data_IF_030518541067
#
_entry.id   IF_030518541067
#
_cell.length_a   1.000
_cell.length_b   1.000
_cell.length_c   1.000
_cell.angle_alpha   90.00
_cell.angle_beta   90.00
_cell.angle_gamma   90.00
#
_symmetry.space_group_name_H-M   'P 1'
#
loop_
_entity.id
_entity.type
_entity.pdbx_description
1 polymer ?
#
# COMPACT_ATOMS: atom_id res chain seq x y z
N UNK A 1 -69.33 65.86 -21.46
CA UNK A 1 -69.85 65.75 -20.28
C UNK A 1 -68.65 65.88 -19.24
N UNK A 2 -69.22 67.01 -18.29
CA UNK A 2 -68.20 67.38 -17.00
C UNK A 2 -66.86 67.01 -16.57
N UNK A 3 -66.07 68.17 -16.36
CA UNK A 3 -65.35 68.43 -15.13
C UNK A 3 -65.62 67.91 -14.08
N UNK A 4 -64.48 68.16 -13.41
CA UNK A 4 -64.18 69.19 -12.31
C UNK A 4 -62.55 68.65 -11.58
N UNK A 5 -61.46 69.28 -12.00
CA UNK A 5 -60.78 70.41 -10.92
C UNK A 5 -61.04 69.99 -9.50
N UNK A 6 -60.04 70.19 -8.75
CA UNK A 6 -59.36 71.09 -8.42
C UNK A 6 -58.08 70.24 -7.07
N UNK A 7 -57.42 71.02 -7.19
CA UNK A 7 -56.15 71.85 -5.78
C UNK A 7 -55.26 70.55 -5.55
N UNK A 8 -54.22 70.99 -5.55
CA UNK A 8 -53.32 70.92 -4.60
C UNK A 8 -53.22 70.96 -3.28
N UNK A 9 -52.59 70.46 -2.37
CA UNK A 9 -51.68 71.21 -1.15
C UNK A 9 -50.36 70.43 -0.83
N UNK A 10 -49.65 71.53 -0.93
CA UNK A 10 -48.37 71.03 -0.35
C UNK A 10 -47.90 70.71 1.30
N UNK A 11 -47.10 69.81 1.57
CA UNK A 11 -46.09 70.38 2.53
C UNK A 11 -45.04 69.08 2.73
N UNK A 12 -44.19 69.77 2.93
CA UNK A 12 -42.57 69.15 3.08
C UNK A 12 -42.88 67.87 4.20
N UNK A 13 -42.00 67.21 4.55
CA UNK A 13 -41.14 67.08 5.70
C UNK A 13 -40.00 66.00 5.16
N UNK A 14 -38.83 66.72 5.82
CA UNK A 14 -37.57 65.91 6.35
C UNK A 14 -36.73 64.64 5.68
N UNK A 15 -35.61 64.79 4.38
CA UNK A 15 -34.96 63.14 4.12
C UNK A 15 -34.15 63.44 5.56
N UNK A 16 -34.24 61.82 6.08
CA UNK A 16 -33.58 61.17 7.20
C UNK A 16 -33.30 60.38 6.36
N UNK A 17 -31.14 60.61 5.78
CA UNK A 17 -30.36 59.77 5.20
C UNK A 17 -29.92 58.95 6.03
N UNK A 18 -30.83 57.46 6.26
CA UNK A 18 -30.30 56.46 6.87
C UNK A 18 -28.80 55.85 6.67
N UNK A 19 -27.62 56.34 6.63
CA UNK A 19 -26.58 55.46 6.33
C UNK A 19 -26.38 54.06 6.80
N UNK A 20 -26.59 53.21 5.83
CA UNK A 20 -26.75 51.62 6.23
C UNK A 20 -24.69 51.78 6.17
N UNK A 21 -24.24 51.86 6.82
CA UNK A 21 -22.49 51.26 6.97
C UNK A 21 -22.83 49.41 7.12
N UNK A 22 -22.49 49.10 5.36
CA UNK A 22 -22.33 47.46 5.28
C UNK A 22 -20.77 47.28 5.96
N UNK A 23 -20.54 46.91 6.83
CA UNK A 23 -19.30 46.05 7.05
C UNK A 23 -19.23 45.19 6.27
N UNK A 24 -18.25 45.61 5.19
CA UNK A 24 -18.06 44.45 4.83
C UNK A 24 -17.10 42.91 5.73
N UNK A 25 -17.55 42.48 5.83
CA UNK A 25 -16.44 41.68 6.98
C UNK A 25 -15.82 40.56 5.77
N UNK A 26 -14.88 41.37 5.45
CA UNK A 26 -13.75 40.19 4.25
C UNK A 26 -13.52 38.89 4.85
N UNK A 27 -14.09 37.96 4.19
CA UNK A 27 -13.61 36.47 4.77
C UNK A 27 -12.23 36.81 4.35
N UNK A 28 -11.19 36.75 5.36
CA UNK A 28 -9.67 36.30 5.61
C UNK A 28 -9.73 34.95 5.20
N UNK A 29 -9.95 33.88 3.99
CA UNK A 29 -9.68 33.15 3.39
C UNK A 29 -8.30 33.02 3.76
N UNK A 30 -7.58 32.20 5.06
CA UNK A 30 -6.55 32.28 5.14
C UNK A 30 -5.95 31.10 4.08
N UNK A 31 -4.83 32.18 2.94
CA UNK A 31 -4.56 30.92 2.37
C UNK A 31 -3.42 29.99 2.92
N UNK A 32 -4.35 29.06 3.24
CA UNK A 32 -3.19 27.47 3.40
C UNK A 32 -2.01 27.54 2.73
N UNK A 33 -1.08 27.88 2.67
CA UNK A 33 0.42 27.64 1.97
C UNK A 33 0.39 26.23 1.52
N UNK A 34 0.19 26.06 0.29
CA UNK A 34 0.26 24.67 -0.46
C UNK A 34 1.33 23.98 -0.27
N UNK A 35 1.82 23.09 0.95
CA UNK A 35 2.90 22.70 1.22
C UNK A 35 3.68 21.90 -0.02
N UNK A 36 4.70 22.06 -0.22
CA UNK A 36 5.59 21.69 -1.17
C UNK A 36 5.21 19.89 -1.03
N UNK A 37 4.84 19.26 -2.26
CA UNK A 37 4.76 17.65 -2.19
C UNK A 37 5.71 17.14 -1.89
N UNK A 38 6.23 15.81 -1.21
CA UNK A 38 7.56 15.52 -0.88
C UNK A 38 8.32 15.19 -2.30
N UNK A 39 9.68 15.49 -2.27
CA UNK A 39 10.62 14.65 -3.33
C UNK A 39 10.70 13.47 -3.27
N UNK A 40 9.93 12.43 -3.85
CA UNK A 40 9.71 10.68 -4.24
C UNK A 40 10.88 10.42 -5.02
N UNK A 41 12.11 10.18 -5.19
CA UNK A 41 13.21 9.58 -6.06
C UNK A 41 12.37 7.76 -6.68
N UNK A 42 11.50 7.78 -6.13
CA UNK A 42 10.99 6.25 -6.60
C UNK A 42 10.82 6.89 -8.25
N UNK A 43 10.57 5.64 -9.11
CA UNK A 43 10.16 6.53 -10.00
C UNK A 43 8.21 6.12 -10.35
N UNK A 44 7.96 5.37 -9.67
CA UNK A 44 6.16 5.07 -9.00
C UNK A 44 5.97 5.34 -7.81
N UNK A 45 5.30 6.00 -7.46
CA UNK A 45 4.47 5.91 -6.07
C UNK A 45 2.82 5.91 -6.18
N UNK A 46 2.72 5.85 -4.55
CA UNK A 46 0.88 6.40 -4.24
C UNK A 46 0.99 6.50 -2.73
N UNK A 47 0.43 7.49 -2.47
CA UNK A 47 -0.05 7.45 -0.87
C UNK A 47 -1.03 7.71 -0.61
N UNK A 48 -1.67 6.91 0.21
CA UNK A 48 -3.41 6.95 0.44
C UNK A 48 -3.99 6.60 1.91
N UNK A 49 -5.27 7.09 2.32
CA UNK A 49 -5.50 7.23 3.24
C UNK A 49 -6.16 5.45 3.52
N UNK A 50 -5.36 4.31 3.85
CA UNK A 50 -6.02 3.47 4.27
C UNK A 50 -7.56 3.18 4.75
N UNK A 51 -8.40 4.11 5.78
CA UNK A 51 -9.33 4.39 5.79
C UNK A 51 -10.93 4.68 4.55
N UNK A 52 -10.28 5.85 4.84
CA UNK A 52 -11.49 6.58 3.16
C UNK A 52 -10.73 6.17 1.92
N UNK A 53 -9.38 6.05 1.66
CA UNK A 53 -9.26 5.19 0.58
C UNK A 53 -8.55 7.05 -0.42
N UNK A 54 -8.55 8.15 0.31
CA UNK A 54 -8.36 9.36 -0.11
C UNK A 54 -6.70 9.44 -0.61
N UNK A 55 -6.56 9.93 -2.00
CA UNK A 55 -5.20 9.78 -2.67
C UNK A 55 -4.25 10.97 -1.97
N UNK A 56 -3.15 11.16 -0.76
CA UNK A 56 -2.74 12.00 -0.45
C UNK A 56 -1.28 12.15 -1.68
N UNK A 57 -0.64 11.59 -2.42
CA UNK A 57 0.48 11.66 -3.09
C UNK A 57 0.19 10.61 -4.38
N UNK A 58 0.18 11.29 -5.44
CA UNK A 58 0.76 10.40 -6.53
C UNK A 58 1.76 10.68 -7.66
N UNK A 59 2.56 9.67 -7.88
CA UNK A 59 3.57 9.56 -9.07
C UNK A 59 3.20 8.92 -10.20
N UNK A 60 2.67 8.63 -11.37
CA UNK A 60 2.87 7.81 -12.33
C UNK A 60 2.00 6.56 -12.06
N UNK A 61 1.08 6.79 -10.84
CA UNK A 61 0.30 6.03 -10.18
C UNK A 61 -0.54 5.06 -11.08
N UNK A 62 -0.57 5.00 -12.25
CA UNK A 62 -0.98 4.25 -13.43
C UNK A 62 -0.40 3.26 -13.94
N UNK A 63 0.98 3.73 -13.94
CA UNK A 63 1.88 3.15 -15.14
C UNK A 63 2.11 1.59 -14.34
N UNK A 64 1.84 0.36 -15.47
CA UNK A 64 1.67 -0.93 -15.31
C UNK A 64 3.59 -1.02 -14.93
N UNK A 65 3.40 -2.23 -14.50
CA UNK A 65 5.36 -2.32 -14.22
C UNK A 65 5.84 -3.52 -13.53
N UNK A 66 6.50 -4.59 -13.25
CA UNK A 66 7.20 -5.49 -12.53
C UNK A 66 6.85 -5.23 -11.35
N UNK A 67 6.62 -5.88 -10.52
CA UNK A 67 6.14 -5.94 -9.47
C UNK A 67 6.85 -6.92 -8.36
N UNK A 68 7.74 -7.71 -9.04
CA UNK A 68 8.74 -8.18 -7.93
C UNK A 68 7.92 -8.98 -7.11
N UNK A 69 8.59 -9.83 -5.61
CA UNK A 69 8.01 -10.33 -4.77
C UNK A 69 6.92 -9.47 -3.92
N UNK A 70 6.70 -8.28 -4.54
CA UNK A 70 4.73 -7.97 -3.98
C UNK A 70 3.92 -8.87 -4.11
N UNK A 71 4.12 -9.56 -5.48
CA UNK A 71 3.41 -10.88 -5.79
C UNK A 71 2.99 -11.84 -4.64
N UNK A 72 3.82 -11.82 -3.71
CA UNK A 72 3.67 -12.62 -2.39
C UNK A 72 2.68 -12.42 -1.38
N UNK A 73 2.12 -11.08 -1.47
CA UNK A 73 0.74 -10.97 -0.89
C UNK A 73 -0.20 -11.37 -1.33
N UNK A 74 -0.40 -10.97 -2.70
CA UNK A 74 -1.46 -12.07 -3.63
C UNK A 74 -1.44 -13.45 -3.20
N UNK A 75 -0.15 -13.65 -3.50
CA UNK A 75 -0.46 -15.94 -3.12
C UNK A 75 -0.66 -15.79 -1.42
N UNK A 76 -0.21 -15.34 -0.55
CA UNK A 76 -0.72 -14.97 0.37
C UNK A 76 -1.82 -14.80 0.94
N UNK A 77 -2.75 -13.98 0.34
CA UNK A 77 -4.10 -13.89 0.55
C UNK A 77 -5.29 -14.78 0.42
N UNK A 78 -4.46 -15.31 -1.32
CA UNK A 78 -5.72 -16.26 -2.35
C UNK A 78 -4.97 -18.17 -0.97
N UNK A 79 -3.83 -18.42 -0.94
CA UNK A 79 -3.94 -19.64 -0.16
C UNK A 79 -4.45 -19.54 1.26
N UNK A 80 -4.38 -18.11 2.31
CA UNK A 80 -5.48 -18.17 3.74
C UNK A 80 -6.72 -18.38 3.14
N UNK A 81 -7.30 -18.26 2.08
CA UNK A 81 -8.90 -17.96 1.37
C UNK A 81 -9.21 -18.96 1.19
N UNK A 82 -8.52 -20.32 0.96
CA UNK A 82 -8.37 -21.75 0.86
C UNK A 82 -8.66 -22.20 2.04
N UNK A 83 -8.38 -21.71 3.41
CA UNK A 83 -8.36 -22.03 5.04
C UNK A 83 -7.95 -23.45 5.08
N UNK A 84 -6.90 -23.68 4.85
CA UNK A 84 -6.43 -24.70 5.09
C UNK A 84 -5.23 -24.34 6.38
N UNK A 85 -4.87 -25.44 7.27
CA UNK A 85 -4.69 -25.79 8.18
C UNK A 85 -2.73 -24.78 8.05
N UNK A 86 -2.97 -24.27 9.54
CA UNK A 86 -1.11 -23.50 9.50
C UNK A 86 -0.27 -24.00 9.71
N UNK A 87 -0.63 -25.25 10.46
CA UNK A 87 0.13 -26.45 11.03
C UNK A 87 0.31 -27.42 10.29
N UNK A 88 -0.37 -27.92 9.60
CA UNK A 88 0.08 -29.27 8.09
C UNK A 88 1.45 -28.63 7.72
N UNK A 89 2.33 -29.68 7.66
CA UNK A 89 3.36 -29.49 6.99
C UNK A 89 3.24 -29.56 5.38
N UNK A 90 4.83 -28.55 4.91
CA UNK A 90 4.85 -28.34 3.86
C UNK A 90 6.30 -29.08 3.33
N UNK A 91 6.63 -29.97 2.36
CA UNK A 91 7.90 -30.37 1.98
C UNK A 91 8.34 -29.40 0.88
N UNK A 92 9.67 -28.98 1.03
CA UNK A 92 10.36 -27.99 -0.20
C UNK A 92 10.61 -29.31 -1.32
N UNK A 93 10.23 -28.92 -2.80
CA UNK A 93 10.59 -30.03 -3.03
C UNK A 93 11.35 -29.37 -4.57
N UNK A 94 12.27 -30.06 -5.48
CA UNK A 94 12.61 -29.41 -6.65
C UNK A 94 11.34 -28.75 -7.38
N UNK A 95 10.72 -29.29 -7.37
CA UNK A 95 9.73 -28.29 -7.86
C UNK A 95 9.23 -26.37 -7.47
N UNK A 96 10.34 -26.45 -6.08
CA UNK A 96 10.05 -25.28 -5.87
C UNK A 96 11.59 -24.28 -6.11
N UNK A 97 12.36 -24.99 -6.73
CA UNK A 97 13.56 -24.41 -7.15
C UNK A 97 13.66 -23.45 -8.21
N UNK A 98 13.76 -22.27 -8.31
CA UNK A 98 13.57 -21.49 -8.94
C UNK A 98 14.74 -21.23 -10.23
N UNK A 99 14.39 -21.72 -11.57
CA UNK A 99 14.29 -22.39 -13.20
C UNK A 99 14.70 -21.18 -13.99
N UNK A 100 13.95 -19.59 -13.34
CA UNK A 100 13.77 -18.54 -14.33
C UNK A 100 15.01 -17.36 -14.06
N UNK A 101 15.39 -17.45 -12.98
CA UNK A 101 16.83 -16.64 -12.77
C UNK A 101 17.81 -16.87 -11.87
N UNK A 102 17.24 -18.29 -11.77
CA UNK A 102 18.79 -19.22 -10.49
C UNK A 102 18.33 -18.39 -9.18
N UNK A 103 17.80 -17.89 -8.41
CA UNK A 103 18.02 -16.73 -7.72
C UNK A 103 18.15 -17.96 -6.80
N UNK A 104 19.64 -17.49 -5.23
CA UNK A 104 19.72 -18.42 -4.85
C UNK A 104 18.98 -18.35 -3.31
N UNK A 105 18.47 -19.82 -2.68
CA UNK A 105 17.76 -20.15 -1.43
C UNK A 105 18.42 -21.00 -0.33
N UNK A 106 18.79 -20.00 1.14
CA UNK A 106 18.79 -21.11 1.96
C UNK A 106 18.15 -22.48 2.19
N UNK A 107 16.85 -22.03 2.27
CA UNK A 107 15.64 -23.06 2.54
C UNK A 107 16.22 -24.16 1.50
N UNK A 108 16.52 -25.72 1.95
CA UNK A 108 17.34 -26.72 1.30
C UNK A 108 15.90 -27.44 0.70
N UNK A 109 16.11 -28.06 -0.59
CA UNK A 109 15.18 -29.11 -0.83
C UNK A 109 15.10 -30.49 -0.24
N UNK A 110 14.09 -30.71 0.48
CA UNK A 110 13.30 -31.88 1.61
C UNK A 110 13.53 -30.90 3.26
N UNK A 111 13.73 -29.90 3.10
CA UNK A 111 13.18 -28.76 4.26
C UNK A 111 11.60 -29.01 4.50
N UNK A 112 11.31 -29.55 5.56
CA UNK A 112 9.55 -29.94 6.47
C UNK A 112 9.22 -28.26 7.03
N UNK A 113 8.58 -27.69 6.73
CA UNK A 113 8.06 -26.60 7.36
C UNK A 113 6.79 -26.65 7.55
N UNK A 114 6.16 -25.68 8.78
CA UNK A 114 4.56 -25.52 8.29
C UNK A 114 4.15 -24.69 7.72
N UNK A 115 3.04 -24.73 7.24
CA UNK A 115 2.70 -23.75 6.51
C UNK A 115 2.68 -22.36 7.08
N UNK A 116 2.24 -21.88 8.37
CA UNK A 116 2.64 -20.45 9.11
C UNK A 116 4.28 -20.48 8.91
N UNK A 117 4.96 -21.68 9.16
CA UNK A 117 6.72 -20.77 9.00
C UNK A 117 7.06 -20.49 7.33
N UNK A 118 6.60 -21.64 6.40
CA UNK A 118 6.24 -21.20 5.17
C UNK A 118 5.79 -19.67 4.62
N UNK A 119 4.60 -19.26 5.14
CA UNK A 119 4.08 -18.04 5.16
C UNK A 119 4.98 -16.82 5.70
N UNK A 120 4.92 -16.93 7.22
CA UNK A 120 6.04 -16.74 7.37
C UNK A 120 7.99 -15.71 6.72
N UNK A 121 8.35 -17.16 5.85
CA UNK A 121 9.43 -16.90 5.42
C UNK A 121 9.15 -16.17 4.10
N UNK A 122 7.92 -16.46 2.89
CA UNK A 122 7.55 -15.88 2.19
C UNK A 122 7.44 -14.17 2.06
N UNK A 123 6.60 -14.14 3.38
CA UNK A 123 6.32 -12.27 3.66
C UNK A 123 7.85 -11.58 4.26
N UNK A 124 8.14 -12.08 4.80
CA UNK A 124 9.22 -11.58 5.77
C UNK A 124 10.62 -11.65 4.93
N UNK A 125 11.14 -12.67 4.79
CA UNK A 125 11.92 -12.94 4.20
C UNK A 125 12.27 -13.04 2.64
N UNK A 126 11.21 -12.46 2.05
CA UNK A 126 11.03 -12.87 0.72
C UNK A 126 11.30 -13.94 0.14
N UNK A 127 11.53 -15.10 1.00
CA UNK A 127 11.54 -16.74 0.67
C UNK A 127 11.21 -17.46 -1.07
N UNK A 128 12.07 -17.44 -1.65
CA UNK A 128 10.98 -17.97 -2.89
C UNK A 128 10.04 -19.28 -2.86
N UNK A 129 11.33 -20.12 -2.51
CA UNK A 129 10.98 -21.94 -2.34
C UNK A 129 9.70 -21.71 -1.38
N UNK A 130 9.32 -21.06 -0.72
CA UNK A 130 8.42 -21.40 0.27
C UNK A 130 6.85 -20.81 -0.51
N UNK A 131 7.23 -19.54 -1.05
CA UNK A 131 6.08 -18.82 -1.24
C UNK A 131 5.58 -19.85 -2.93
N UNK A 132 6.43 -20.44 -3.40
CA UNK A 132 6.54 -21.67 -3.92
C UNK A 132 5.53 -22.86 -4.15
N UNK A 133 5.99 -23.74 -2.17
CA UNK A 133 5.74 -24.50 -1.71
C UNK A 133 3.56 -24.04 -1.43
N UNK A 134 3.91 -23.02 -0.78
CA UNK A 134 2.42 -22.32 -0.62
C UNK A 134 1.57 -22.78 -2.02
N UNK A 135 1.41 -22.27 -3.08
CA UNK A 135 0.23 -21.97 -4.03
C UNK A 135 0.78 -23.49 -4.60
N UNK A 136 2.08 -24.32 -4.79
CA UNK A 136 2.17 -25.51 -5.38
C UNK A 136 0.84 -26.49 -4.46
N UNK A 137 0.93 -26.43 -3.37
CA UNK A 137 -0.23 -27.12 -1.90
C UNK A 137 -1.52 -26.52 -1.82
N UNK A 138 -1.82 -25.20 -2.62
CA UNK A 138 -3.04 -24.97 -3.30
C UNK A 138 -4.47 -26.06 -3.86
N UNK A 139 -5.17 -25.72 -3.23
CA UNK A 139 -6.15 -27.11 -3.68
C UNK A 139 -6.00 -26.80 -5.32
N UNK A 140 -6.34 -27.93 -6.00
CA UNK A 140 -6.37 -28.36 -7.37
C UNK A 140 -4.95 -27.72 -8.50
N UNK A 141 -3.49 -27.30 -6.79
CA UNK A 141 -2.20 -27.03 -7.35
C UNK A 141 -1.55 -25.14 -7.50
N UNK A 142 -0.36 -25.38 -8.33
CA UNK A 142 0.10 -24.19 -8.82
C UNK A 142 -1.03 -23.02 -9.84
N UNK A 143 -1.36 -23.93 -10.59
CA UNK A 143 -2.34 -23.27 -12.04
C UNK A 143 -4.15 -23.14 -11.54
N UNK A 144 -4.13 -23.97 -10.33
CA UNK A 144 -5.37 -23.32 -9.61
C UNK A 144 -5.65 -22.11 -8.66
N UNK A 145 -4.36 -21.79 -8.18
CA UNK A 145 -3.63 -21.11 -7.03
C UNK A 145 -3.56 -19.37 -7.92
N UNK A 146 -3.08 -19.94 -9.37
CA UNK A 146 -2.85 -18.73 -10.10
C UNK A 146 -3.43 -18.30 -10.54
N UNK A 147 -4.88 -19.01 -11.48
CA UNK A 147 -6.11 -18.50 -11.70
C UNK A 147 -7.14 -17.80 -10.34
N UNK A 148 -7.02 -17.73 -9.23
CA UNK A 148 -7.29 -17.93 -8.06
C UNK A 148 -6.54 -16.25 -7.60
N UNK A 149 -5.50 -16.33 -8.00
CA UNK A 149 -4.98 -14.79 -7.82
C UNK A 149 -5.12 -13.96 -8.67
N UNK A 150 -5.43 -14.10 -10.12
CA UNK A 150 -6.43 -13.34 -10.71
C UNK A 150 -7.62 -13.20 -10.57
N UNK A 151 -8.48 -13.90 -10.10
CA UNK A 151 -9.89 -13.39 -9.89
C UNK A 151 -9.87 -13.11 -8.71
N UNK A 152 -8.84 -13.28 -7.66
CA UNK A 152 -9.07 -12.18 -6.59
C UNK A 152 -8.62 -10.75 -6.52
N UNK A 153 -7.48 -10.30 -8.06
CA UNK A 153 -7.43 -9.67 -8.46
C UNK A 153 -8.48 -8.49 -9.33
N UNK A 154 -9.17 -9.14 -9.42
CA UNK A 154 -10.50 -8.91 -10.45
C UNK A 154 -11.45 -7.95 -9.27
N UNK A 155 -11.74 -9.18 -8.29
CA UNK A 155 -12.82 -8.82 -7.56
C UNK A 155 -12.31 -7.43 -6.58
N UNK A 156 -11.24 -7.07 -6.61
CA UNK A 156 -10.33 -6.44 -5.73
C UNK A 156 -10.32 -4.81 -6.93
N UNK A 157 -11.04 -4.94 -7.85
CA UNK A 157 -10.72 -3.82 -8.52
C UNK A 157 -9.49 -3.80 -9.57
N UNK A 158 -8.43 -4.59 -9.23
CA UNK A 158 -6.73 -4.42 -9.85
C UNK A 158 -6.48 -4.81 -11.36
N UNK A 159 -7.64 -3.60 -12.09
CA UNK A 159 -8.07 -3.78 -13.22
C UNK A 159 -6.30 -4.01 -14.51
N UNK A 160 -5.01 -3.43 -13.77
CA UNK A 160 -3.94 -3.41 -14.70
C UNK A 160 -3.46 -4.31 -14.13
N UNK A 161 -3.71 -5.51 -13.18
CA UNK A 161 -2.64 -6.53 -12.63
C UNK A 161 -2.96 -7.25 -13.35
N UNK A 162 -1.82 -8.04 -13.28
CA UNK A 162 -1.35 -9.95 -13.65
C UNK A 162 -0.99 -10.70 -13.37
N UNK A 163 -0.74 -11.77 -12.46
CA UNK A 163 -0.15 -12.89 -12.06
C UNK A 163 -0.35 -14.11 -12.87
N UNK A 164 1.11 -14.34 -12.97
CA UNK A 164 1.57 -15.58 -13.47
C UNK A 164 2.32 -17.11 -12.88
N UNK A 165 2.81 -16.23 -11.71
CA UNK A 165 3.59 -17.34 -10.71
C UNK A 165 3.60 -16.74 -9.31
N UNK A 166 3.66 -17.40 -8.37
CA UNK A 166 3.68 -17.08 -6.88
C UNK A 166 4.66 -16.37 -6.18
N UNK A 167 5.97 -16.07 -6.64
CA UNK A 167 6.94 -15.72 -6.40
C UNK A 167 7.54 -13.85 -6.53
N UNK A 168 7.09 -13.67 -7.71
CA UNK A 168 7.63 -12.45 -8.79
C UNK A 168 8.74 -12.77 -8.99
N UNK A 169 9.13 -13.52 -9.43
CA UNK A 169 10.67 -14.04 -10.18
C UNK A 169 10.26 -13.54 -11.41
N UNK A 170 8.90 -13.86 -12.48
CA UNK A 170 8.48 -13.68 -13.35
C UNK A 170 8.48 -11.94 -13.99
N UNK A 171 8.91 -11.24 -14.40
CA UNK A 171 8.61 -10.00 -14.96
C UNK A 171 7.19 -9.62 -15.37
N UNK A 172 6.35 -11.01 -15.49
CA UNK A 172 4.95 -10.94 -16.04
C UNK A 172 3.84 -10.76 -15.17
N UNK A 173 4.25 -10.59 -13.78
CA UNK A 173 3.79 -10.42 -12.43
C UNK A 173 3.93 -8.94 -12.40
N UNK A 174 2.89 -8.42 -13.06
CA UNK A 174 2.62 -6.84 -13.54
C UNK A 174 1.39 -6.27 -12.98
N UNK A 175 1.47 -4.94 -12.40
CA UNK A 175 0.84 -4.16 -11.54
C UNK A 175 0.81 -2.50 -11.60
N UNK A 176 0.19 -1.57 -11.36
CA UNK A 176 0.26 -0.43 -11.17
C UNK A 176 0.05 0.28 -9.67
N UNK A 177 0.89 0.85 -9.11
CA UNK A 177 0.79 1.57 -7.70
C UNK A 177 -0.66 1.58 -7.29
N UNK A 178 -1.55 1.95 -8.49
CA UNK A 178 -3.09 2.42 -7.53
C UNK A 178 -3.65 1.06 -7.42
N UNK A 179 -3.19 -0.41 -8.20
CA UNK A 179 -3.75 -1.86 -7.63
C UNK A 179 -2.95 -2.14 -6.75
N UNK A 180 -1.69 -1.96 -6.25
CA UNK A 180 -0.76 -2.47 -5.42
C UNK A 180 -1.50 -1.93 -3.88
N UNK A 181 -2.19 -0.66 -4.21
CA UNK A 181 -2.48 -0.18 -2.93
C UNK A 181 -3.96 -0.44 -2.60
N UNK A 182 -4.71 -1.04 -3.36
CA UNK A 182 -5.95 -1.83 -3.45
C UNK A 182 -5.21 -3.05 -2.45
N UNK A 183 -4.36 -3.96 -3.41
CA UNK A 183 -3.83 -5.29 -2.65
C UNK A 183 -3.62 -4.71 -1.43
N UNK A 184 -2.79 -4.00 -0.72
CA UNK A 184 -1.90 -3.77 0.36
C UNK A 184 -3.30 -3.40 1.49
N UNK A 185 -4.29 -2.68 0.92
CA UNK A 185 -5.93 -2.24 1.95
C UNK A 185 -6.43 -3.91 1.91
N UNK A 186 -6.58 -4.54 1.29
CA UNK A 186 -7.59 -5.99 1.16
C UNK A 186 -6.21 -6.91 2.01
N UNK A 187 -4.96 -7.27 2.03
CA UNK A 187 -4.28 -7.60 2.59
C UNK A 187 -3.97 -7.36 4.35
N UNK A 188 -4.13 -6.15 4.91
CA UNK A 188 -4.29 -5.66 6.11
C UNK A 188 -5.57 -5.99 6.73
N UNK A 189 -6.33 -6.91 5.83
CA UNK A 189 -7.54 -7.43 7.00
C UNK A 189 -7.38 -8.48 7.34
N UNK A 190 -6.12 -9.37 6.84
CA UNK A 190 -5.77 -10.78 7.41
C UNK A 190 -4.62 -10.40 8.38
N UNK A 191 -5.02 -11.17 9.76
CA UNK A 191 -4.33 -11.26 10.41
C UNK A 191 -3.17 -11.45 10.74
N UNK A 192 -3.31 -12.67 9.88
CA UNK A 192 -1.81 -13.56 9.51
C UNK A 192 -0.86 -12.57 8.90
N UNK A 193 -1.39 -12.15 7.83
CA UNK A 193 -0.51 -11.50 6.76
C UNK A 193 0.37 -10.39 7.62
N UNK A 194 -0.54 -9.36 8.75
CA UNK A 194 0.23 -8.42 9.39
C UNK A 194 0.85 -9.31 10.12
N UNK A 195 1.03 -9.86 11.22
CA UNK A 195 2.13 -10.55 11.76
C UNK A 195 3.05 -11.29 11.02
N UNK A 196 3.21 -11.84 10.18
CA UNK A 196 4.08 -12.25 9.31
C UNK A 196 4.92 -12.00 8.63
N UNK A 197 4.49 -10.62 7.80
CA UNK A 197 4.79 -9.71 7.12
C UNK A 197 6.19 -8.50 7.83
N UNK A 198 5.27 -8.52 8.89
CA UNK A 198 6.22 -7.51 10.14
C UNK A 198 7.09 -8.05 11.52
N UNK A 199 7.11 -9.64 11.04
CA UNK A 199 8.18 -10.13 12.08
C UNK A 199 9.54 -9.93 11.96
N UNK A 200 9.96 -9.60 12.49
CA UNK A 200 11.54 -9.03 12.72
C UNK A 200 12.41 -10.08 12.00
N UNK A 201 12.14 -11.73 12.72
CA UNK A 201 12.85 -12.54 12.70
C UNK A 201 12.43 -13.70 12.81
N UNK A 202 12.96 -14.73 12.11
CA UNK A 202 12.48 -16.55 12.64
C UNK A 202 13.78 -17.00 12.21
N UNK A 203 13.65 -18.08 12.99
CA UNK A 203 14.62 -19.04 12.79
C UNK A 203 14.30 -20.33 12.89
N UNK A 204 14.01 -21.40 11.70
CA UNK A 204 13.90 -22.33 11.06
C UNK A 204 15.00 -23.85 11.01
N UNK A 205 14.89 -24.98 11.08
CA UNK A 205 15.58 -26.08 11.21
C UNK A 205 15.48 -26.34 9.39
N UNK A 206 16.63 -26.18 8.67
CA UNK A 206 16.65 -26.57 7.52
C UNK A 206 18.01 -27.52 7.17
N UNK A 207 17.68 -28.79 6.93
CA UNK A 207 18.59 -29.77 7.51
C UNK A 207 18.54 -29.99 8.79
N UNK A 208 19.86 -30.72 9.51
CA UNK A 208 20.41 -30.28 10.51
C UNK A 208 20.79 -29.07 11.23
N UNK A 209 20.35 -27.72 10.51
CA UNK A 209 20.75 -26.99 11.43
C UNK A 209 19.82 -25.40 11.19
N UNK A 210 19.89 -24.81 12.48
CA UNK A 210 19.12 -23.58 12.38
C UNK A 210 19.94 -22.52 11.78
N UNK A 211 18.72 -21.53 10.92
CA UNK A 211 18.82 -21.50 10.39
C UNK A 211 18.21 -19.52 10.56
N UNK A 212 18.97 -18.42 10.71
CA UNK A 212 18.21 -17.30 10.85
C UNK A 212 17.79 -16.68 9.64
N UNK A 213 16.20 -16.38 9.69
CA UNK A 213 15.59 -15.01 8.50
C UNK A 213 15.67 -14.31 9.34
N UNK A 214 15.65 -12.75 8.58
CA UNK A 214 15.18 -11.27 9.10
C UNK A 214 14.58 -10.70 8.02
N UNK A 215 13.57 -9.94 8.52
CA UNK A 215 12.59 -8.80 7.48
C UNK A 215 13.36 -8.40 6.60
N UNK A 216 13.03 -8.25 5.31
CA UNK A 216 13.44 -7.45 4.68
C UNK A 216 13.41 -5.81 4.12
N UNK A 217 12.84 -5.60 4.80
CA UNK A 217 12.20 -4.15 5.78
C UNK A 217 12.88 -3.57 6.66
N UNK A 218 14.03 -2.86 6.49
CA UNK A 218 14.79 -2.50 7.72
C UNK A 218 13.53 -1.76 8.46
N UNK A 219 12.89 -1.10 8.08
CA UNK A 219 11.89 -0.33 8.93
C UNK A 219 11.37 -1.03 10.10
N UNK A 220 10.95 -2.37 9.96
CA UNK A 220 10.40 -3.33 10.70
C UNK A 220 10.71 -3.31 12.62
N UNK A 221 12.36 -3.11 11.97
CA UNK A 221 13.53 -2.90 13.14
C UNK A 221 13.40 -1.33 13.44
N UNK A 222 12.65 -0.30 13.16
CA UNK A 222 13.15 0.99 13.60
C UNK A 222 11.63 1.27 14.13
N UNK A 223 12.14 1.57 16.05
CA UNK A 223 10.69 1.64 16.99
C UNK A 223 9.53 2.91 16.19
N UNK A 224 10.71 3.65 15.47
CA UNK A 224 9.54 5.14 15.13
C UNK A 224 8.55 4.78 14.03
N UNK A 225 8.34 3.26 13.79
CA UNK A 225 7.68 3.03 12.62
C UNK A 225 6.55 1.92 13.20
N UNK A 226 5.02 2.41 13.09
CA UNK A 226 4.17 1.70 13.28
C UNK A 226 3.89 0.67 12.33
N UNK A 227 4.16 0.04 11.77
CA UNK A 227 3.85 -0.76 10.46
C UNK A 227 2.93 -2.21 10.75
N UNK A 228 1.64 -1.86 10.30
CA UNK A 228 0.63 -2.81 9.93
C UNK A 228 1.11 -4.20 8.73
N UNK A 229 1.58 -3.77 7.94
CA UNK A 229 2.00 -4.85 6.79
C UNK A 229 3.03 -4.01 6.08
N UNK A 230 3.47 -4.96 5.66
CA UNK A 230 5.12 -4.73 4.53
C UNK A 230 5.37 -5.51 3.61
N UNK A 231 5.99 -5.56 2.20
CA UNK A 231 6.37 -6.43 1.38
C UNK A 231 7.40 -5.19 0.46
N UNK A 232 8.63 -5.69 0.26
CA UNK A 232 9.89 -5.43 -0.50
C UNK A 232 10.00 -6.42 -1.76
N UNK A 233 10.43 -6.12 -2.77
CA UNK A 233 10.35 -6.67 -3.98
C UNK A 233 11.50 -6.31 -4.77
N UNK A 234 12.71 -6.69 -5.53
CA UNK A 234 13.38 -6.41 -6.34
C UNK A 234 13.67 -7.30 -7.72
N UNK A 235 13.74 -7.32 -8.64
CA UNK A 235 13.95 -7.88 -10.16
C UNK A 235 14.90 -6.37 -10.67
N UNK A 236 15.76 -6.53 -11.85
CA UNK A 236 15.94 -5.86 -12.31
C UNK A 236 15.29 -5.04 -13.57
N UNK A 237 14.60 -5.46 -13.88
CA UNK A 237 13.55 -4.75 -14.55
C UNK A 237 12.39 -4.10 -13.66
N UNK A 238 12.55 -4.32 -12.46
CA UNK A 238 11.17 -3.72 -11.82
C UNK A 238 11.89 -2.62 -10.69
N UNK A 239 12.81 -3.02 -10.90
CA UNK A 239 14.14 -2.01 -9.47
C UNK A 239 13.70 -1.97 -8.25
N UNK A 240 14.08 -1.44 -7.55
CA UNK A 240 13.15 -1.91 -6.03
C UNK A 240 12.17 -1.38 -5.37
N UNK A 241 11.29 -2.08 -4.75
CA UNK A 241 9.74 -1.84 -4.67
C UNK A 241 9.47 -2.12 -3.10
N UNK A 242 8.75 -1.57 -2.82
CA UNK A 242 8.23 -1.22 -0.93
C UNK A 242 6.51 -0.89 -1.08
N UNK A 243 5.56 -2.24 -0.53
CA UNK A 243 4.64 -1.56 -0.50
C UNK A 243 4.57 -1.91 1.14
N UNK A 244 3.64 -0.74 1.82
CA UNK A 244 3.54 -1.03 3.30
C UNK A 244 2.59 -0.58 3.95
N UNK A 245 1.74 -0.64 5.34
CA UNK A 245 0.91 0.64 5.81
C UNK A 245 0.78 0.27 7.09
N UNK A 246 1.13 1.41 7.29
CA UNK A 246 2.07 1.98 8.84
C UNK A 246 0.94 3.37 9.10
N UNK A 247 0.53 3.70 10.70
CA UNK A 247 0.22 4.37 11.27
C UNK A 247 1.31 6.05 10.94
N UNK A 248 0.61 7.44 10.71
CA UNK A 248 1.36 8.16 10.74
C UNK A 248 0.29 9.29 11.40
N UNK A 249 0.17 9.86 12.55
CA UNK A 249 -0.28 10.83 13.43
C UNK A 249 -1.36 10.38 13.28
N UNK A 250 -1.18 8.94 14.05
CA UNK A 250 -2.87 8.44 14.17
C UNK A 250 -3.72 7.54 12.90
N UNK A 251 -3.07 8.12 11.90
CA UNK A 251 -3.89 7.78 10.46
C UNK A 251 -3.51 6.66 10.00
N UNK A 252 -4.23 5.69 9.83
CA UNK A 252 -3.67 4.67 8.40
C UNK A 252 -3.10 4.85 7.54
N UNK A 253 -2.07 4.99 6.94
CA UNK A 253 -1.34 5.06 5.86
C UNK A 253 -1.12 4.22 4.55
N UNK A 254 -1.45 3.81 3.54
CA UNK A 254 -0.81 2.80 2.52
C UNK A 254 0.20 3.54 2.02
N UNK A 255 1.39 3.22 1.59
CA UNK A 255 2.30 3.53 0.79
C UNK A 255 3.11 2.78 -0.56
N UNK A 256 2.86 2.64 -1.11
CA UNK A 256 3.05 2.15 -2.68
C UNK A 256 4.82 2.81 -3.86
N UNK A 257 5.71 2.61 -3.01
CA UNK A 257 7.12 3.00 -3.61
C UNK A 257 7.64 1.70 -4.47
N UNK A 258 7.55 1.83 -6.54
CA UNK A 258 8.55 1.37 -7.21
C UNK A 258 9.16 1.59 -8.04
N UNK A 259 10.22 0.81 -8.58
CA UNK A 259 11.25 1.05 -9.54
C UNK A 259 12.52 2.25 -8.90
N UNK A 260 12.30 1.90 -7.94
CA UNK A 260 13.61 3.07 -7.12
C UNK A 260 14.97 2.06 -7.36
N UNK A 261 15.50 2.95 -8.29
CA UNK A 261 17.32 2.50 -8.32
C UNK A 261 18.25 2.36 -7.14
N UNK A 262 18.04 2.74 -6.32
CA UNK A 262 19.24 2.73 -5.37
C UNK A 262 19.00 1.66 -4.06
N UNK A 263 19.34 1.07 -3.41
CA UNK A 263 19.85 0.46 -2.19
C UNK A 263 18.41 0.63 -1.10
N UNK A 264 18.57 1.61 -0.86
CA UNK A 264 17.77 2.54 0.59
C UNK A 264 16.78 3.41 0.14
N UNK A 265 16.84 3.71 -1.26
CA UNK A 265 16.03 5.29 -2.75
C UNK A 265 14.61 4.97 -1.76
N UNK A 266 13.70 3.69 -1.82
CA UNK A 266 11.89 3.70 -1.09
C UNK A 266 12.37 3.46 0.34
N UNK A 267 13.48 3.32 1.11
CA UNK A 267 13.76 3.55 2.49
C UNK A 267 13.55 4.79 3.16
N UNK A 268 14.20 5.68 2.32
CA UNK A 268 14.21 7.07 1.81
C UNK A 268 13.36 8.03 1.58
N UNK A 269 12.59 7.58 0.42
CA UNK A 269 11.11 7.91 0.23
C UNK A 269 10.08 7.75 1.41
N UNK A 270 10.19 6.28 2.15
CA UNK A 270 9.11 6.27 2.84
C UNK A 270 9.14 7.31 4.01
N UNK A 271 10.66 7.87 4.44
CA UNK A 271 10.58 8.60 5.75
C UNK A 271 10.38 10.08 5.01
N UNK A 272 10.64 10.55 3.88
CA UNK A 272 10.38 11.66 3.39
C UNK A 272 8.89 12.07 3.15
N UNK A 273 7.71 11.38 2.80
CA UNK A 273 6.45 10.88 3.00
C UNK A 273 6.15 11.01 4.25
N UNK A 274 6.62 10.76 5.40
CA UNK A 274 6.27 10.13 6.68
C UNK A 274 6.11 11.84 7.24
N UNK A 275 7.40 12.62 6.63
CA UNK A 275 7.65 13.78 7.16
C UNK A 275 6.79 14.37 7.12
N UNK A 276 6.60 14.88 5.43
CA UNK A 276 5.65 15.49 5.21
C UNK A 276 4.23 15.08 5.28
N UNK A 277 3.74 13.96 5.71
CA UNK A 277 2.57 13.62 6.54
C UNK A 277 2.53 14.37 7.74
N UNK A 278 3.53 14.38 8.69
CA UNK A 278 3.61 14.57 9.83
C UNK A 278 3.77 16.50 9.70
N UNK A 279 3.92 17.30 9.09
CA UNK A 279 4.34 18.43 8.81
C UNK A 279 2.92 19.09 8.04
N UNK A 280 2.11 18.09 7.34
CA UNK A 280 0.50 18.62 6.93
C UNK A 280 -0.30 18.22 7.81
N UNK A 281 -0.19 17.86 8.89
CA UNK A 281 -1.99 17.30 10.10
C UNK A 281 -2.25 18.87 10.64
N UNK A 282 -0.92 19.64 10.96
CA UNK A 282 -1.20 21.12 11.91
C UNK A 282 -2.53 21.79 11.00
N UNK A 283 -2.34 21.87 9.52
CA UNK A 283 -2.96 22.51 8.72
C UNK A 283 -4.53 22.31 8.55
N UNK A 284 -4.60 20.89 8.95
CA UNK A 284 -6.22 20.44 8.21
C UNK A 284 -6.95 20.30 9.61
N UNK A 285 -6.28 20.22 10.89
CA UNK A 285 -7.29 20.44 12.03
C UNK A 285 -7.75 21.57 12.46
N UNK A 286 -7.29 22.82 12.18
CA UNK A 286 -7.60 24.14 12.27
C UNK A 286 -8.70 24.66 11.11
N UNK A 287 -8.99 24.04 10.13
CA UNK A 287 -10.21 23.84 9.04
C UNK A 287 -11.62 23.30 9.50
N UNK A 288 -12.04 22.22 10.69
CA UNK A 288 -12.85 21.93 11.23
C UNK A 288 -13.26 22.28 12.67
N UNK A 289 -13.18 23.33 13.09
CA UNK A 289 -13.44 23.90 14.22
C UNK A 289 -14.41 25.58 13.69
#
# INVERSE_FOLDING_TARGET
MNRYSVRATFSGLLAATLALGVLAAGSAEAAAGKQKAPQVQSRSALVMRADTGEVLYQKNAQQTLPIASITKLMTAMVVLDAKQSLDQTIQITKADVDRLRASSSRLAVGTVLTRRQAFTLALMSSENRAASALLRNYPGGKAAGVAAMNRKAKALGMTHSRFVEATGLSGDNRSTPSDLARMVRAASRYPHIRNFSTMRELTVKVGRYPTLYRNTNPLVRNAAWDIDITKTGYLSEAGRCLVMQTTITGKPVVMVLMNSSGTLTRVGDAGRIRRWLETSAPAQLSASR
#
